data_IF_667541207335
#
_entry.id   IF_667541207335
#
_cell.length_a   1.000
_cell.length_b   1.000
_cell.length_c   1.000
_cell.angle_alpha   90.00
_cell.angle_beta   90.00
_cell.angle_gamma   90.00
#
_symmetry.space_group_name_H-M   'P 1'
#
loop_
_entity.id
_entity.type
_entity.pdbx_description
1 polymer ?
#
# COMPACT_ATOMS: atom_id res chain seq x y z
N UNK A 1 -12.97 -39.32 -34.64
CA UNK A 1 -13.87 -38.97 -33.38
C UNK A 1 -13.22 -38.61 -32.39
N UNK A 2 -12.61 -38.06 -31.80
CA UNK A 2 -11.52 -37.89 -30.78
C UNK A 2 -12.28 -37.16 -29.88
N UNK A 3 -12.62 -37.76 -28.56
CA UNK A 3 -12.98 -37.23 -27.33
C UNK A 3 -11.84 -37.17 -26.21
N UNK A 4 -11.72 -35.95 -26.37
CA UNK A 4 -10.61 -35.01 -24.87
C UNK A 4 -11.44 -34.74 -23.86
N UNK A 5 -11.32 -35.60 -23.10
CA UNK A 5 -11.98 -35.77 -21.63
C UNK A 5 -11.43 -34.66 -20.63
N UNK A 6 -11.37 -32.93 -20.55
CA UNK A 6 -10.93 -32.57 -19.67
C UNK A 6 -11.15 -32.44 -18.12
N UNK A 7 -10.22 -33.02 -17.77
CA UNK A 7 -10.00 -33.27 -16.10
C UNK A 7 -10.02 -31.78 -15.37
N UNK A 8 -11.03 -31.05 -14.87
CA UNK A 8 -10.45 -30.01 -14.43
C UNK A 8 -10.22 -30.25 -13.07
N UNK A 9 -8.77 -30.23 -12.69
CA UNK A 9 -8.29 -30.37 -11.92
C UNK A 9 -8.68 -28.42 -10.69
N UNK A 10 -9.42 -28.86 -10.22
CA UNK A 10 -9.69 -28.09 -8.88
C UNK A 10 -8.24 -27.84 -8.14
N UNK A 11 -7.42 -26.80 -8.63
CA UNK A 11 -6.73 -26.41 -7.54
C UNK A 11 -7.34 -25.52 -6.63
N UNK A 12 -7.28 -25.94 -5.28
CA UNK A 12 -7.93 -24.96 -4.10
C UNK A 12 -7.05 -24.26 -3.66
N UNK A 13 -6.97 -22.87 -4.19
CA UNK A 13 -5.76 -22.08 -3.99
C UNK A 13 -5.66 -21.47 -2.84
N UNK A 14 -6.49 -22.36 -1.49
CA UNK A 14 -6.17 -21.91 -0.57
C UNK A 14 -4.59 -22.19 0.07
N UNK A 15 -3.89 -22.89 -0.66
CA UNK A 15 -2.81 -23.95 -0.35
C UNK A 15 -1.48 -23.49 -0.67
N UNK A 16 -0.99 -22.00 -0.98
CA UNK A 16 0.22 -21.72 -1.40
C UNK A 16 0.30 -20.81 -0.62
N UNK A 17 1.72 -21.06 0.11
CA UNK A 17 1.81 -20.23 1.19
C UNK A 17 2.38 -18.73 0.88
N UNK A 18 2.16 -17.30 1.40
CA UNK A 18 2.08 -16.09 0.81
C UNK A 18 3.31 -15.39 1.24
N UNK A 19 4.42 -15.71 0.27
CA UNK A 19 5.36 -14.89 1.17
C UNK A 19 5.13 -13.32 1.55
N UNK A 20 5.77 -12.66 2.87
CA UNK A 20 5.47 -11.40 2.93
C UNK A 20 6.16 -10.52 2.98
N UNK A 21 5.18 -8.85 2.68
CA UNK A 21 6.05 -7.85 1.91
C UNK A 21 6.73 -7.48 2.74
N UNK A 22 6.86 -7.86 3.80
CA UNK A 22 7.65 -7.48 4.80
C UNK A 22 8.43 -8.35 5.42
N UNK A 23 9.84 -8.53 5.32
CA UNK A 23 10.62 -10.35 5.65
C UNK A 23 10.07 -9.89 7.54
N UNK A 24 10.07 -10.73 7.73
CA UNK A 24 9.61 -11.00 9.69
C UNK A 24 10.41 -10.68 10.45
N UNK A 25 12.06 -11.13 9.75
CA UNK A 25 13.53 -10.55 10.65
C UNK A 25 13.17 -8.62 10.77
N UNK A 26 12.04 -8.15 10.01
CA UNK A 26 12.10 -6.70 10.28
C UNK A 26 11.31 -6.19 11.09
N UNK A 27 10.39 -7.22 11.91
CA UNK A 27 9.68 -6.98 12.31
C UNK A 27 9.51 -7.36 14.24
N UNK A 28 10.69 -7.01 15.00
CA UNK A 28 10.90 -7.29 16.14
C UNK A 28 10.10 -6.67 17.00
N UNK A 29 9.89 -7.49 18.25
CA UNK A 29 8.94 -7.25 19.20
C UNK A 29 8.79 -5.85 19.86
N UNK A 30 7.85 -5.75 20.62
CA UNK A 30 7.01 -4.56 21.54
C UNK A 30 7.80 -3.39 22.28
N UNK A 31 9.26 -3.66 22.20
CA UNK A 31 10.04 -2.50 22.62
C UNK A 31 10.52 -1.63 21.32
N UNK A 32 10.68 -0.45 21.67
CA UNK A 32 11.30 0.32 20.33
C UNK A 32 12.89 1.00 20.73
N UNK A 33 13.48 -0.59 21.23
CA UNK A 33 14.50 -0.64 20.77
C UNK A 33 15.30 -0.24 19.40
N UNK A 34 15.80 0.83 18.93
CA UNK A 34 16.22 1.06 17.24
C UNK A 34 17.48 0.26 17.67
N UNK A 35 17.96 -1.32 17.60
CA UNK A 35 19.51 -1.44 17.29
C UNK A 35 19.03 -1.46 15.37
N UNK A 36 19.87 -0.68 15.22
CA UNK A 36 20.68 -0.34 13.92
C UNK A 36 20.68 -1.85 13.35
N UNK A 37 19.77 -2.50 12.44
CA UNK A 37 20.72 -3.80 12.16
C UNK A 37 21.56 -3.60 11.47
N UNK A 38 22.81 -3.87 12.11
CA UNK A 38 23.88 -2.95 11.15
C UNK A 38 24.49 -4.01 10.42
N UNK A 39 24.00 -5.69 9.86
CA UNK A 39 24.15 -6.29 8.67
C UNK A 39 23.64 -7.10 8.49
N UNK A 40 22.86 -6.71 7.27
CA UNK A 40 22.23 -7.83 6.34
C UNK A 40 23.54 -8.39 5.58
N UNK A 41 23.82 -9.51 6.06
CA UNK A 41 25.21 -10.49 5.00
C UNK A 41 24.20 -10.83 3.72
N UNK A 42 24.72 -9.56 3.04
CA UNK A 42 24.20 -9.92 1.88
C UNK A 42 26.11 -10.32 0.66
N UNK A 43 25.75 -11.56 0.38
CA UNK A 43 27.07 -12.05 -0.43
C UNK A 43 27.17 -11.52 -1.83
N UNK A 44 25.95 -11.26 -2.65
CA UNK A 44 26.02 -10.58 -4.08
C UNK A 44 26.60 -9.07 -4.13
N UNK A 45 27.17 -9.05 -5.51
CA UNK A 45 27.27 -7.97 -5.99
C UNK A 45 26.43 -6.81 -6.06
N UNK A 46 26.24 -6.11 -5.22
CA UNK A 46 25.58 -4.98 -5.52
C UNK A 46 25.81 -4.41 -7.01
N UNK A 47 24.56 -3.79 -7.43
CA UNK A 47 25.35 -3.18 -9.58
C UNK A 47 24.99 -1.64 -9.25
N UNK A 48 25.98 -1.17 -9.93
CA UNK A 48 26.23 0.35 -9.75
C UNK A 48 25.00 1.51 -10.01
N UNK A 49 23.82 0.71 -10.51
CA UNK A 49 22.68 1.11 -10.75
C UNK A 49 21.43 0.27 -10.76
N UNK A 50 20.79 0.44 -10.30
CA UNK A 50 19.11 -0.10 -9.85
C UNK A 50 17.91 1.03 -10.57
N UNK A 51 17.19 0.17 -10.82
CA UNK A 51 15.53 0.94 -10.75
C UNK A 51 15.06 -0.03 -10.66
N UNK A 52 13.94 -0.26 -9.96
CA UNK A 52 12.74 -1.10 -9.43
C UNK A 52 11.89 -1.23 -10.62
N UNK A 53 11.82 0.15 -11.41
CA UNK A 53 10.35 -0.01 -12.34
C UNK A 53 11.25 -1.04 -13.82
N UNK A 54 12.27 -1.55 -13.96
CA UNK A 54 13.16 -2.21 -14.79
C UNK A 54 13.67 -3.55 -14.04
N UNK A 55 13.52 -3.59 -12.84
CA UNK A 55 13.77 -5.01 -12.20
C UNK A 55 12.32 -5.88 -11.78
N UNK A 56 11.02 -4.89 -11.66
CA UNK A 56 9.97 -5.72 -11.59
C UNK A 56 8.91 -4.66 -12.57
N UNK A 57 8.92 -4.55 -13.44
CA UNK A 57 8.65 -4.16 -14.81
C UNK A 57 6.74 -4.25 -14.51
N UNK A 58 6.34 -6.10 -14.38
CA UNK A 58 4.98 -6.43 -14.31
C UNK A 58 4.15 -5.42 -13.37
N UNK A 59 5.07 -5.03 -12.30
CA UNK A 59 4.15 -4.31 -11.28
C UNK A 59 3.74 -2.85 -11.16
N UNK A 60 3.08 -2.90 -11.58
CA UNK A 60 2.60 -1.80 -12.08
C UNK A 60 2.82 -0.19 -10.91
N UNK A 61 2.20 -0.84 -9.70
CA UNK A 61 2.42 -0.23 -8.68
C UNK A 61 3.78 0.70 -8.81
N UNK A 62 4.94 0.06 -8.72
CA UNK A 62 6.46 0.59 -8.86
C UNK A 62 6.50 2.03 -9.51
N UNK A 63 5.70 1.95 -10.84
CA UNK A 63 5.63 3.35 -11.72
C UNK A 63 4.26 4.17 -11.36
N UNK A 64 3.51 3.90 -10.21
CA UNK A 64 2.37 4.84 -10.40
C UNK A 64 2.94 5.72 -9.29
N UNK A 65 2.50 7.51 -9.72
CA UNK A 65 2.98 8.22 -8.69
C UNK A 65 1.21 8.53 -8.15
N UNK A 66 1.45 8.98 -6.89
CA UNK A 66 0.76 9.30 -6.13
C UNK A 66 0.57 10.82 -6.40
N UNK A 67 -0.89 11.45 -5.66
CA UNK A 67 -1.19 12.84 -5.03
C UNK A 67 -1.23 12.89 -4.04
N UNK A 68 -0.85 13.27 -2.82
CA UNK A 68 -1.46 14.16 -1.57
C UNK A 68 -2.36 14.98 -1.49
N UNK A 69 -2.55 15.59 -2.26
CA UNK A 69 -2.99 17.05 -2.44
C UNK A 69 -2.86 18.44 -1.44
N UNK A 70 -3.55 19.02 -0.70
CA UNK A 70 -2.99 19.69 0.15
C UNK A 70 -3.46 19.42 1.68
N UNK A 71 -2.84 18.04 1.77
CA UNK A 71 -2.95 17.10 3.39
C UNK A 71 -1.77 16.85 3.53
N UNK A 72 -0.70 17.17 4.41
CA UNK A 72 0.36 16.80 5.15
C UNK A 72 0.52 15.07 5.71
N UNK A 73 0.17 14.20 4.67
CA UNK A 73 -0.37 12.90 4.56
C UNK A 73 0.86 12.27 3.87
N UNK A 74 1.66 12.55 3.42
CA UNK A 74 3.42 11.80 3.12
C UNK A 74 3.71 10.50 3.65
N UNK A 75 3.61 10.86 5.07
CA UNK A 75 3.64 9.13 5.29
C UNK A 75 2.50 8.20 5.13
N UNK A 76 1.68 8.69 5.62
CA UNK A 76 0.40 7.51 5.00
C UNK A 76 1.43 6.82 3.01
N UNK A 77 0.99 8.00 2.31
CA UNK A 77 1.07 7.81 1.13
C UNK A 77 2.14 7.10 0.37
N UNK A 78 3.52 7.30 1.23
CA UNK A 78 4.58 6.66 0.72
C UNK A 78 4.46 5.45 1.69
N UNK A 79 4.14 5.31 3.07
CA UNK A 79 4.20 3.61 3.43
C UNK A 79 2.73 2.92 2.42
N UNK A 80 1.98 3.34 1.98
CA UNK A 80 0.59 2.57 1.01
C UNK A 80 1.39 2.12 -0.42
N UNK A 81 2.54 3.41 -0.55
CA UNK A 81 2.96 2.99 -2.20
C UNK A 81 4.10 2.28 -1.83
N UNK A 82 4.80 1.82 -0.92
CA UNK A 82 6.13 0.82 -1.13
C UNK A 82 5.57 -0.62 -0.59
N UNK A 83 4.35 -0.25 0.30
CA UNK A 83 3.51 -1.50 0.27
C UNK A 83 2.91 -2.08 -0.65
N UNK A 84 2.50 -1.43 -1.90
CA UNK A 84 1.82 -1.68 -2.74
C UNK A 84 2.75 -2.28 -3.74
N UNK A 85 4.07 -1.92 -3.60
CA UNK A 85 4.87 -2.21 -4.50
C UNK A 85 5.46 -3.84 -3.55
N UNK A 86 5.61 -3.93 -2.54
CA UNK A 86 5.95 -5.39 -2.25
C UNK A 86 4.83 -6.16 -1.88
N UNK A 87 4.01 -6.04 -2.17
CA UNK A 87 2.63 -6.61 -2.15
C UNK A 87 2.60 -7.61 -3.67
N UNK A 88 2.94 -6.48 -4.89
CA UNK A 88 3.13 -7.24 -6.20
C UNK A 88 4.43 -8.21 -6.31
N UNK A 89 5.64 -7.06 -5.74
CA UNK A 89 7.15 -7.92 -5.77
C UNK A 89 7.08 -9.47 -4.97
N UNK A 90 6.49 -9.34 -4.06
CA UNK A 90 6.76 -10.19 -3.37
C UNK A 90 6.02 -11.80 -3.88
N UNK A 91 4.63 -11.13 -4.67
CA UNK A 91 3.55 -12.50 -5.01
C UNK A 91 3.96 -12.64 -6.61
N UNK A 92 5.14 -12.26 -7.05
CA UNK A 92 5.84 -12.44 -8.11
C UNK A 92 4.81 -11.75 -9.37
N UNK A 93 3.67 -10.69 -9.44
CA UNK A 93 3.28 -9.86 -9.65
C UNK A 93 1.40 -10.66 -9.83
N UNK A 94 1.43 -11.43 -9.05
CA UNK A 94 -0.08 -12.12 -8.49
C UNK A 94 -0.84 -11.40 -7.56
N UNK A 95 -0.87 -10.64 -6.64
CA UNK A 95 -1.07 -9.03 -6.07
C UNK A 95 -0.74 -7.90 -6.85
N UNK A 96 -1.60 -7.09 -7.28
CA UNK A 96 -1.55 -6.07 -7.88
C UNK A 96 -2.45 -5.17 -7.01
N UNK A 97 -2.58 -5.11 -5.85
CA UNK A 97 -4.22 -4.28 -5.18
C UNK A 97 -3.42 -3.07 -4.91
N UNK A 98 -3.78 -1.95 -5.07
CA UNK A 98 -3.07 -0.99 -3.65
C UNK A 98 -3.31 -0.84 -2.88
N UNK A 99 -2.56 -0.78 -1.53
CA UNK A 99 -2.95 -0.26 -0.56
C UNK A 99 -3.82 1.28 -0.10
N UNK A 100 -4.74 1.38 0.24
CA UNK A 100 -5.73 2.84 0.71
C UNK A 100 -4.64 3.79 1.78
N UNK A 101 -4.04 4.62 0.61
CA UNK A 101 -3.40 5.67 1.61
C UNK A 101 -4.81 6.56 2.31
N UNK A 102 -5.79 6.51 2.58
CA UNK A 102 -6.45 7.26 3.14
C UNK A 102 -7.18 6.09 4.10
N UNK A 103 -6.84 4.88 4.27
CA UNK A 103 -7.28 4.17 5.52
C UNK A 103 -6.25 4.34 6.67
N UNK A 104 -4.66 4.03 5.64
CA UNK A 104 -3.94 4.66 6.74
C UNK A 104 -3.50 5.70 7.44
N UNK A 105 -4.13 6.91 6.76
CA UNK A 105 -3.95 8.58 6.92
C UNK A 105 -5.40 8.58 8.11
N UNK A 106 -6.23 8.26 7.43
CA UNK A 106 -7.57 8.47 8.94
C UNK A 106 -7.92 7.34 10.28
N UNK A 107 -7.16 5.89 9.72
CA UNK A 107 -7.77 5.02 10.70
C UNK A 107 -6.43 4.96 11.78
N UNK A 108 -5.13 5.06 11.40
CA UNK A 108 -3.88 5.01 12.68
C UNK A 108 -4.01 6.15 13.43
N UNK A 109 -4.69 6.00 14.67
CA UNK A 109 -4.72 6.96 15.53
C UNK A 109 -3.58 7.40 16.02
N UNK A 110 -2.20 6.18 16.25
CA UNK A 110 -0.81 6.19 16.90
C UNK A 110 0.03 6.98 16.43
N UNK A 111 -0.31 6.92 13.96
CA UNK A 111 0.66 7.47 13.47
C UNK A 111 0.92 8.63 13.42
N UNK A 112 0.04 9.63 13.72
CA UNK A 112 0.47 10.86 14.45
C UNK A 112 -1.22 11.95 14.19
N UNK A 113 -0.42 13.01 13.34
CA UNK A 113 -1.81 14.32 13.27
C UNK A 113 -2.76 14.12 11.96
N UNK A 114 -2.53 13.00 11.37
CA UNK A 114 -3.46 12.93 9.74
C UNK A 114 -2.91 13.93 8.76
N UNK A 115 -3.35 14.84 8.52
CA UNK A 115 -2.77 15.54 7.86
C UNK A 115 -1.94 16.83 8.47
N UNK A 116 -1.55 17.10 9.39
CA UNK A 116 -0.33 17.99 10.36
C UNK A 116 0.62 17.24 10.47
N UNK A 117 0.73 15.64 9.29
CA UNK A 117 2.27 14.60 9.47
C UNK A 117 1.84 13.52 10.73
N UNK A 118 3.00 12.86 10.41
CA UNK A 118 2.74 11.25 11.23
C UNK A 118 4.07 10.57 10.87
N UNK A 119 4.40 9.80 11.06
CA UNK A 119 5.20 8.60 11.24
C UNK A 119 5.08 7.65 10.29
N UNK A 120 5.93 7.66 9.38
CA UNK A 120 6.06 6.52 8.34
C UNK A 120 6.42 5.01 9.14
N UNK A 121 7.05 4.83 10.20
CA UNK A 121 7.86 3.73 10.86
C UNK A 121 6.57 3.21 11.98
N UNK A 122 5.71 4.25 12.49
CA UNK A 122 4.61 3.73 12.79
C UNK A 122 3.40 3.43 11.87
N UNK A 123 3.45 3.81 11.06
CA UNK A 123 2.17 3.38 9.84
C UNK A 123 2.46 2.15 9.54
N UNK A 124 3.64 1.62 9.31
CA UNK A 124 4.42 0.15 8.52
C UNK A 124 3.87 -0.82 9.91
N UNK A 125 4.42 -0.18 11.31
CA UNK A 125 4.35 -1.09 12.37
C UNK A 125 2.40 -1.28 12.37
N UNK A 126 1.77 -0.08 12.14
CA UNK A 126 -0.08 -0.44 12.29
C UNK A 126 -0.22 -1.55 11.02
N UNK A 127 0.08 -1.17 9.83
CA UNK A 127 -0.23 -2.15 8.77
C UNK A 127 0.56 -3.85 9.11
N UNK A 128 1.44 -4.11 9.44
CA UNK A 128 1.49 -5.44 10.53
C UNK A 128 0.40 -5.73 11.48
N UNK A 129 -0.02 -4.69 12.65
CA UNK A 129 -0.85 -5.33 13.27
C UNK A 129 -2.40 -5.43 12.66
N UNK A 130 -2.92 -4.32 12.06
CA UNK A 130 -4.00 -3.90 11.56
C UNK A 130 -4.14 -4.03 10.28
N UNK A 131 -3.35 -3.91 9.30
CA UNK A 131 -3.61 -3.75 7.66
C UNK A 131 -4.53 -2.50 7.53
N UNK A 132 -4.04 -2.31 6.25
CA UNK A 132 -5.24 -1.62 5.49
C UNK A 132 -6.03 -2.33 4.29
N UNK A 133 -7.07 -1.61 4.14
CA UNK A 133 -8.17 -1.86 2.78
C UNK A 133 -6.97 -1.51 1.12
N UNK A 134 -7.99 -2.18 0.76
CA UNK A 134 -7.67 -1.47 -0.77
C UNK A 134 -8.09 0.39 -1.03
N UNK A 135 -7.19 0.49 -1.67
CA UNK A 135 -7.40 2.15 -1.97
C UNK A 135 -7.21 1.88 -3.81
N UNK A 136 -6.55 3.32 -3.72
CA UNK A 136 -5.87 3.87 -4.94
C UNK A 136 -5.93 5.45 -5.28
N UNK A 137 -5.92 6.23 -6.04
CA UNK A 137 -5.96 7.61 -6.64
C UNK A 137 -7.49 8.12 -6.34
N UNK A 138 -7.81 9.43 -5.77
CA UNK A 138 -8.82 9.70 -5.55
C UNK A 138 -9.66 9.33 -7.06
N UNK A 139 -11.03 9.30 -6.31
CA UNK A 139 -12.28 8.46 -7.56
C UNK A 139 -12.14 7.14 -8.15
N UNK A 140 -10.66 6.64 -7.51
CA UNK A 140 -10.46 5.25 -8.73
C UNK A 140 -11.66 4.41 -7.72
N UNK A 141 -12.16 3.69 -8.68
CA UNK A 141 -13.63 2.55 -8.93
C UNK A 141 -13.04 1.03 -8.41
N UNK A 142 -13.28 0.45 -7.57
CA UNK A 142 -13.33 -0.91 -7.88
C UNK A 142 -12.60 -1.27 -7.02
N UNK A 143 -12.65 -0.64 -5.89
CA UNK A 143 -11.45 -0.38 -4.32
C UNK A 143 -12.18 0.04 -3.25
N UNK A 144 -11.73 -0.18 -2.02
CA UNK A 144 -12.40 -0.14 -0.79
C UNK A 144 -12.80 1.30 -0.37
N UNK A 145 -11.33 1.78 -0.66
CA UNK A 145 -11.21 3.42 -0.03
C UNK A 145 -10.42 3.65 -0.79
N UNK A 146 -10.85 4.62 -2.05
CA UNK A 146 -10.02 5.71 -2.84
C UNK A 146 -9.03 6.52 -1.99
N UNK A 147 -8.87 7.56 -2.46
CA UNK A 147 -7.94 8.43 -1.84
C UNK A 147 -9.16 9.47 -1.57
N UNK A 148 -9.15 10.37 -0.03
CA UNK A 148 -10.00 11.22 0.29
C UNK A 148 -10.42 12.78 -0.40
N UNK A 149 -9.09 12.93 -0.75
CA UNK A 149 -9.13 14.63 -1.59
C UNK A 149 -8.63 14.50 -3.12
N UNK A 150 -9.11 15.57 -3.24
CA UNK A 150 -9.12 15.55 -4.85
C UNK A 150 -7.85 16.28 -5.11
N UNK A 151 -6.55 16.28 -6.22
CA UNK A 151 -5.47 16.60 -6.33
C UNK A 151 -5.81 18.59 -6.29
N UNK A 152 -4.78 18.71 -6.03
CA UNK A 152 -5.04 20.16 -6.40
C UNK A 152 -3.66 20.78 -6.54
N UNK A 153 -3.68 22.62 -7.22
CA UNK A 153 -1.93 22.82 -6.89
C UNK A 153 -1.43 23.05 -8.54
N UNK A 154 -0.32 23.87 -8.90
CA UNK A 154 0.13 24.34 -9.74
C UNK A 154 1.33 23.51 -9.51
N UNK A 155 1.68 22.82 -10.42
CA UNK A 155 3.47 22.35 -10.60
C UNK A 155 3.59 21.89 -12.18
N UNK A 156 4.92 21.75 -11.72
CA UNK A 156 5.39 22.08 -13.32
C UNK A 156 5.36 20.21 -13.66
N UNK A 157 5.36 20.11 -15.30
CA UNK A 157 4.64 19.37 -16.14
C UNK A 157 3.86 18.59 -15.22
N UNK A 158 3.07 18.72 -15.08
CA UNK A 158 1.72 17.95 -13.95
C UNK A 158 0.18 18.97 -14.16
N UNK A 159 -1.00 17.69 -14.59
CA UNK A 159 -2.22 18.52 -14.83
C UNK A 159 -2.34 19.52 -14.03
N UNK A 160 -3.11 20.66 -13.82
CA UNK A 160 -3.58 21.27 -13.46
C UNK A 160 -5.06 21.01 -12.82
N UNK A 161 -5.24 20.78 -11.37
CA UNK A 161 -7.02 19.65 -11.19
C UNK A 161 -7.53 21.70 -10.57
N UNK A 162 -6.78 23.09 -10.60
CA UNK A 162 -7.41 24.20 -9.83
C UNK A 162 -6.75 24.37 -8.84
N UNK A 163 -6.91 25.06 -8.07
CA UNK A 163 -6.13 25.99 -6.83
C UNK A 163 -6.58 25.27 -5.41
N UNK A 164 -5.87 24.97 -4.62
CA UNK A 164 -5.98 24.39 -3.13
C UNK A 164 -6.73 25.41 -2.52
N UNK A 165 -8.14 25.36 -2.71
CA UNK A 165 -9.41 26.32 -1.99
C UNK A 165 -8.89 25.94 0.02
N UNK A 166 -8.21 24.98 0.24
CA UNK A 166 -8.20 25.16 1.97
C UNK A 166 -6.69 24.47 2.22
N UNK A 167 -6.21 25.95 2.56
CA UNK A 167 -4.67 25.70 3.04
C UNK A 167 -3.77 24.81 3.76
N UNK A 168 -5.00 24.00 4.60
CA UNK A 168 -4.42 22.85 5.46
C UNK A 168 -6.18 21.59 5.31
N UNK A 169 -5.79 20.76 5.16
CA UNK A 169 -7.05 20.16 4.72
C UNK A 169 -7.67 19.05 6.12
N UNK A 170 -8.41 19.20 6.41
CA UNK A 170 -8.95 18.80 7.98
C UNK A 170 -8.80 16.83 7.65
N UNK A 171 -8.34 16.38 8.74
CA UNK A 171 -8.67 15.22 8.55
C UNK A 171 -9.63 13.97 8.80
N UNK A 172 -10.34 13.46 7.60
CA UNK A 172 -11.36 13.03 7.82
C UNK A 172 -11.51 12.09 8.88
N UNK A 173 -12.48 11.81 9.49
CA UNK A 173 -12.95 10.74 10.67
C UNK A 173 -12.44 9.56 10.03
N UNK A 174 -12.01 8.55 10.58
CA UNK A 174 -11.93 7.37 10.29
C UNK A 174 -13.16 6.31 10.09
N UNK A 175 -13.58 5.55 8.97
CA UNK A 175 -14.68 5.06 8.49
C UNK A 175 -14.07 3.38 8.57
N UNK A 176 -14.87 2.59 8.93
CA UNK A 176 -14.52 1.22 9.29
C UNK A 176 -15.24 0.09 7.98
N UNK A 177 -14.99 1.09 6.65
CA UNK A 177 -16.24 0.76 5.71
C UNK A 177 -15.82 1.16 4.49
N UNK A 178 -15.84 0.48 3.55
CA UNK A 178 -15.57 0.36 2.25
C UNK A 178 -16.88 1.27 1.30
N UNK A 179 -16.60 1.92 0.27
CA UNK A 179 -17.07 1.98 -0.73
C UNK A 179 -18.66 1.32 -1.02
N UNK A 180 -20.25 2.02 -0.90
CA UNK A 180 -21.28 1.39 -1.07
C UNK A 180 -21.19 0.41 -2.46
N UNK A 181 -20.61 0.61 -3.60
CA UNK A 181 -20.45 0.00 -4.86
C UNK A 181 -19.38 -1.22 -4.78
N UNK A 182 -18.44 -1.20 -3.36
CA UNK A 182 -17.46 -1.89 -3.43
C UNK A 182 -17.92 -3.46 -2.86
N UNK A 183 -17.46 -4.84 -3.70
CA UNK A 183 -18.64 -6.09 -2.83
C UNK A 183 -17.68 -6.58 -1.95
N UNK A 184 -16.32 -6.54 -1.39
CA UNK A 184 -16.07 -6.27 -0.37
C UNK A 184 -16.49 -5.97 1.28
N UNK A 185 -16.72 -6.48 2.42
CA UNK A 185 -16.48 -5.50 3.59
C UNK A 185 -15.23 -4.86 4.08
N UNK A 186 -15.13 -3.87 4.59
CA UNK A 186 -13.91 -3.51 5.10
C UNK A 186 -12.92 -4.43 5.51
N UNK A 187 -13.44 -5.17 6.69
CA UNK A 187 -12.56 -6.69 7.39
C UNK A 187 -11.71 -7.07 6.58
N UNK A 188 -12.91 -7.90 5.55
CA UNK A 188 -12.43 -8.88 4.86
C UNK A 188 -11.33 -8.48 3.54
N UNK A 189 -11.04 -7.05 3.52
CA UNK A 189 -10.27 -6.63 2.48
C UNK A 189 -9.29 -6.33 2.54
N UNK A 190 -8.90 -6.57 4.06
CA UNK A 190 -7.45 -6.10 4.43
C UNK A 190 -6.20 -6.62 4.18
N UNK A 191 -5.08 -5.85 4.42
CA UNK A 191 -4.03 -6.01 3.95
C UNK A 191 -2.99 -5.71 4.55
N UNK A 192 -2.36 -7.16 5.20
CA UNK A 192 -1.67 -6.80 6.21
C UNK A 192 0.11 -6.91 5.88
N UNK A 193 1.00 -5.96 6.76
CA UNK A 193 2.26 -5.78 6.43
C UNK A 193 2.84 -7.54 6.78
N UNK A 194 2.81 -8.33 7.40
CA UNK A 194 3.37 -9.59 6.93
C UNK A 194 2.21 -10.84 6.37
N UNK A 195 2.96 -11.19 5.64
CA UNK A 195 2.23 -12.80 4.60
C UNK A 195 2.79 -13.68 5.56
N UNK A 196 1.97 -14.60 6.19
CA UNK A 196 2.37 -16.22 6.31
C UNK A 196 1.90 -17.13 5.13
#
# INVERSE_FOLDING_TARGET
MFYFSLIKLKTNLSSVPRPPAMDPKYLEDSELKMTAVTETHYEGEIPESFDARERWPDCRSVKLIRDQANCGSCWAVSTASAMSDRLCIHSNGERQDLLSDSDILTCCVLCGSGCNGGSTLRAYAWLVKVGACTGGPYATQGVCKPYVFHPCGRRVDQPYYGDCKVKNMPTPKCRRECSAEYSKNYGDDKIFGIWN
#
